data_IF_881344137002
#
_entry.id   IF_881344137002
#
_cell.length_a   1.000
_cell.length_b   1.000
_cell.length_c   1.000
_cell.angle_alpha   90.00
_cell.angle_beta   90.00
_cell.angle_gamma   90.00
#
_symmetry.space_group_name_H-M   'P 1'
#
loop_
_entity.id
_entity.type
_entity.pdbx_description
1 polymer ?
#
# COMPACT_ATOMS: atom_id res chain seq x y z
N UNK A 1 -20.77 -30.31 75.80
CA UNK A 1 -20.81 -28.79 76.80
C UNK A 1 -19.61 -28.50 76.71
N UNK A 2 -18.87 -27.61 75.73
CA UNK A 2 -18.18 -26.96 76.12
C UNK A 2 -18.11 -25.66 74.71
N UNK A 3 -18.63 -24.31 75.75
CA UNK A 3 -18.67 -23.41 74.03
C UNK A 3 -17.42 -22.88 74.48
N UNK A 4 -16.68 -22.04 73.43
CA UNK A 4 -15.31 -21.05 73.93
C UNK A 4 -15.81 -20.08 72.13
N UNK A 5 -16.07 -18.98 72.37
CA UNK A 5 -16.04 -17.82 71.92
C UNK A 5 -14.95 -17.36 71.26
N UNK A 6 -14.58 -16.52 69.94
CA UNK A 6 -13.06 -15.67 69.98
C UNK A 6 -12.25 -15.73 69.00
N UNK A 7 -12.89 -14.18 68.02
CA UNK A 7 -11.44 -14.34 67.10
C UNK A 7 -12.18 -13.27 65.83
N UNK A 8 -12.73 -12.20 66.39
CA UNK A 8 -13.21 -11.01 65.22
C UNK A 8 -11.43 -10.40 65.19
N UNK A 9 -11.30 -10.25 63.44
CA UNK A 9 -9.77 -9.73 62.76
C UNK A 9 -9.86 -9.11 61.64
N UNK A 10 -9.99 -8.06 61.28
CA UNK A 10 -9.99 -7.62 60.28
C UNK A 10 -8.51 -8.15 59.44
N UNK A 11 -8.19 -8.02 58.29
CA UNK A 11 -6.60 -7.45 57.27
C UNK A 11 -6.80 -7.79 56.06
N UNK A 12 -7.67 -6.72 55.18
CA UNK A 12 -7.18 -6.56 53.75
C UNK A 12 -5.83 -6.67 53.13
N UNK A 13 -5.36 -7.93 52.69
CA UNK A 13 -3.61 -8.02 52.41
C UNK A 13 -4.20 -7.80 50.64
N UNK A 14 -3.60 -6.74 49.50
CA UNK A 14 -3.21 -6.82 48.72
C UNK A 14 -3.25 -7.44 47.97
N UNK A 15 -3.85 -7.04 46.63
CA UNK A 15 -3.71 -8.04 45.38
C UNK A 15 -2.35 -7.22 45.11
N UNK A 16 -1.04 -7.91 44.72
CA UNK A 16 0.15 -7.61 43.76
C UNK A 16 0.02 -8.30 42.67
N UNK A 17 -0.67 -7.61 41.57
CA UNK A 17 -0.88 -7.47 39.95
C UNK A 17 0.88 -7.19 39.41
N UNK A 18 1.44 -8.30 39.66
CA UNK A 18 2.89 -8.80 38.64
C UNK A 18 2.62 -8.47 37.13
N UNK A 19 2.21 -7.15 36.65
CA UNK A 19 2.93 -6.71 35.24
C UNK A 19 3.82 -7.05 35.07
N UNK A 20 4.33 -8.15 34.15
CA UNK A 20 5.30 -9.12 33.46
C UNK A 20 5.11 -8.24 32.20
N UNK A 21 5.57 -6.67 31.60
CA UNK A 21 5.74 -5.79 30.65
C UNK A 21 6.94 -6.46 29.71
N UNK A 22 6.75 -7.63 29.36
CA UNK A 22 7.67 -8.54 28.09
C UNK A 22 7.81 -7.09 27.01
N UNK A 23 8.48 -6.47 27.27
CA UNK A 23 8.95 -5.28 26.08
C UNK A 23 9.54 -5.81 25.25
N UNK A 24 8.85 -5.91 23.71
CA UNK A 24 9.39 -6.02 22.54
C UNK A 24 10.16 -5.12 22.03
N UNK A 25 11.34 -5.74 22.19
CA UNK A 25 12.92 -4.76 21.42
C UNK A 25 12.46 -5.08 20.01
N UNK A 26 12.05 -3.57 19.87
CA UNK A 26 11.91 -3.15 18.34
C UNK A 26 13.23 -2.94 17.77
N UNK A 27 13.89 -3.82 17.19
CA UNK A 27 14.82 -3.72 16.36
C UNK A 27 14.41 -2.82 15.56
N UNK A 28 15.26 -1.04 15.88
CA UNK A 28 15.32 0.09 14.62
C UNK A 28 16.74 -0.02 14.13
N UNK A 29 16.38 -1.65 13.16
CA UNK A 29 17.15 -1.67 11.79
C UNK A 29 16.92 -0.34 11.28
N UNK A 30 18.27 0.41 11.06
CA UNK A 30 18.49 2.32 10.99
C UNK A 30 18.10 2.11 9.24
N UNK A 31 17.61 2.90 9.06
CA UNK A 31 17.79 3.88 7.91
C UNK A 31 18.60 2.69 6.12
N UNK A 32 17.95 1.85 6.27
CA UNK A 32 17.32 0.81 4.84
C UNK A 32 16.72 1.62 3.99
N UNK A 33 16.99 2.70 3.46
CA UNK A 33 15.99 3.91 2.52
C UNK A 33 14.93 3.29 2.10
N UNK A 34 13.72 3.73 3.03
CA UNK A 34 12.89 3.21 2.58
C UNK A 34 12.46 3.24 0.85
N UNK A 35 12.11 2.65 0.82
CA UNK A 35 12.03 2.26 -1.09
C UNK A 35 10.65 2.15 -1.31
N UNK A 36 10.79 3.68 -1.92
CA UNK A 36 8.75 3.74 -2.51
C UNK A 36 8.33 2.77 -2.71
N UNK A 37 7.23 1.42 -2.47
CA UNK A 37 6.71 0.44 -2.94
C UNK A 37 5.45 0.44 -3.30
N UNK A 38 4.65 0.12 -4.35
CA UNK A 38 3.75 0.17 -4.91
C UNK A 38 2.96 -1.08 -4.39
N UNK A 39 2.02 -1.18 -4.15
CA UNK A 39 0.72 -2.64 -4.17
C UNK A 39 0.50 -3.07 -5.86
N UNK A 40 0.79 -4.14 -6.30
CA UNK A 40 0.42 -4.71 -7.48
C UNK A 40 -1.25 -5.60 -7.25
N UNK A 41 -1.48 -5.43 -7.87
CA UNK A 41 -2.55 -6.26 -8.11
C UNK A 41 -2.12 -7.68 -8.58
N UNK A 42 -3.07 -9.17 -7.98
CA UNK A 42 -2.64 -10.07 -8.38
C UNK A 42 -3.52 -10.45 -9.89
N UNK A 43 -3.90 -9.57 -10.09
CA UNK A 43 -4.35 -9.90 -11.43
C UNK A 43 -4.63 -8.65 -12.21
N UNK A 44 -4.12 -8.21 -13.71
CA UNK A 44 -4.76 -7.09 -14.23
C UNK A 44 -6.01 -6.43 -14.28
N UNK A 45 -6.59 -5.66 -14.62
CA UNK A 45 -8.03 -5.19 -14.68
C UNK A 45 -8.56 -5.55 -15.95
N UNK A 46 -9.92 -6.06 -15.80
CA UNK A 46 -10.35 -6.58 -16.59
C UNK A 46 -10.93 -5.81 -17.70
N UNK A 47 -11.24 -4.20 -17.57
CA UNK A 47 -10.95 -3.13 -18.42
C UNK A 47 -9.58 -3.24 -18.86
N UNK A 48 -8.73 -2.91 -18.70
CA UNK A 48 -7.34 -3.16 -19.48
C UNK A 48 -7.01 -4.16 -20.51
N UNK A 49 -7.33 -5.51 -19.96
CA UNK A 49 -7.25 -6.39 -20.83
C UNK A 49 -8.48 -6.23 -22.22
N UNK A 50 -9.57 -5.31 -22.12
CA UNK A 50 -10.48 -5.69 -23.19
C UNK A 50 -10.17 -4.52 -23.80
N UNK A 51 -9.27 -3.54 -23.69
CA UNK A 51 -8.88 -2.44 -24.59
C UNK A 51 -9.31 -1.63 -24.17
N UNK A 52 -10.19 -1.24 -22.85
CA UNK A 52 -10.74 -0.11 -22.64
C UNK A 52 -9.83 1.50 -22.04
N UNK A 53 -9.99 2.47 -22.55
CA UNK A 53 -9.51 3.96 -22.54
C UNK A 53 -9.41 3.75 -20.60
N UNK A 54 -8.78 4.46 -20.37
CA UNK A 54 -8.69 5.18 -18.95
C UNK A 54 -8.78 6.72 -19.32
N UNK A 55 -9.55 7.10 -18.23
CA UNK A 55 -9.82 9.05 -18.34
C UNK A 55 -9.03 9.58 -17.09
N UNK A 56 -7.76 10.23 -17.97
CA UNK A 56 -7.02 11.21 -17.12
C UNK A 56 -6.57 12.59 -17.49
N UNK A 57 -6.60 13.47 -16.90
CA UNK A 57 -6.70 14.92 -17.43
C UNK A 57 -7.47 15.09 -18.19
N UNK A 58 -8.91 14.97 -18.33
CA UNK A 58 -9.59 15.09 -19.32
C UNK A 58 -9.68 14.37 -20.67
N UNK A 59 -8.98 13.43 -20.59
CA UNK A 59 -8.43 12.74 -22.03
C UNK A 59 -8.65 11.39 -22.12
N UNK A 60 -8.72 11.07 -23.04
CA UNK A 60 -8.84 9.05 -23.21
C UNK A 60 -7.43 8.67 -23.40
N UNK A 61 -6.90 7.52 -23.06
CA UNK A 61 -5.52 7.38 -23.13
C UNK A 61 -6.08 5.68 -23.17
N UNK A 62 -5.28 4.64 -24.18
CA UNK A 62 -5.66 3.78 -24.52
C UNK A 62 -4.65 2.89 -24.66
N UNK A 63 -4.75 1.43 -23.68
CA UNK A 63 -3.83 0.57 -23.60
C UNK A 63 -3.22 0.05 -24.60
N UNK A 64 -1.73 -0.26 -24.74
CA UNK A 64 -0.78 -0.58 -25.65
C UNK A 64 -0.78 -2.21 -25.06
N UNK A 65 -0.74 -2.92 -26.23
CA UNK A 65 -0.23 -4.40 -26.48
C UNK A 65 1.31 -4.72 -26.06
N UNK A 66 1.64 -3.93 -25.18
CA UNK A 66 3.20 -3.64 -24.62
C UNK A 66 2.95 -3.84 -23.37
N UNK A 67 4.31 -3.86 -22.59
CA UNK A 67 5.00 -4.11 -20.87
C UNK A 67 6.05 -3.80 -21.01
N UNK A 68 6.20 -2.50 -19.84
CA UNK A 68 7.39 -1.53 -19.55
C UNK A 68 7.79 -1.85 -18.47
N UNK A 69 9.11 -2.42 -18.13
CA UNK A 69 10.08 -2.59 -16.63
C UNK A 69 10.64 -1.45 -15.83
N UNK A 70 9.92 -1.02 -15.35
CA UNK A 70 9.85 0.05 -14.83
C UNK A 70 10.43 -0.34 -12.88
N UNK A 71 10.93 0.40 -12.06
CA UNK A 71 10.98 0.22 -10.24
C UNK A 71 10.29 1.59 -10.17
N UNK A 72 9.62 0.66 -9.19
CA UNK A 72 8.62 1.61 -8.19
C UNK A 72 9.38 3.37 -7.98
N UNK A 73 10.88 3.03 -8.20
CA UNK A 73 11.41 4.59 -7.73
C UNK A 73 11.52 5.34 -8.75
N UNK A 74 11.23 5.23 -10.16
CA UNK A 74 11.30 5.34 -11.66
C UNK A 74 10.12 6.36 -11.92
N UNK A 75 9.18 5.52 -11.16
CA UNK A 75 7.71 6.08 -11.36
C UNK A 75 7.07 6.77 -10.32
N UNK A 76 6.14 7.89 -10.38
CA UNK A 76 5.41 8.34 -9.10
C UNK A 76 3.94 8.21 -9.34
N UNK A 77 2.72 8.04 -8.41
CA UNK A 77 1.52 7.81 -8.17
C UNK A 77 0.73 9.76 -9.18
N UNK A 78 -0.18 9.68 -9.97
CA UNK A 78 -0.39 11.06 -10.44
C UNK A 78 -2.02 10.81 -10.45
N UNK A 79 -2.63 9.46 -10.00
CA UNK A 79 -4.37 9.71 -9.84
C UNK A 79 -4.54 7.95 -9.92
N UNK A 80 -5.90 7.67 -10.09
CA UNK A 80 -6.59 6.52 -9.94
C UNK A 80 -7.73 6.37 -10.87
N UNK A 81 -7.94 5.30 -11.42
CA UNK A 81 -9.27 4.95 -12.40
C UNK A 81 -9.97 3.97 -11.97
N UNK A 82 -11.35 3.87 -11.45
CA UNK A 82 -11.52 2.83 -11.38
C UNK A 82 -10.99 1.77 -10.49
N UNK A 83 -10.43 2.20 -9.28
CA UNK A 83 -9.88 1.48 -8.47
C UNK A 83 -8.11 1.11 -8.97
N UNK A 84 -7.76 1.78 -10.06
CA UNK A 84 -6.17 1.62 -10.91
C UNK A 84 -5.70 2.53 -10.37
N UNK A 85 -4.56 2.15 -9.97
CA UNK A 85 -3.08 3.35 -9.76
C UNK A 85 -2.74 3.61 -11.39
N UNK A 86 -3.00 4.94 -11.40
CA UNK A 86 -2.42 5.53 -12.78
C UNK A 86 -0.78 6.05 -11.92
N UNK A 87 0.17 5.80 -12.83
CA UNK A 87 1.45 6.08 -12.70
C UNK A 87 1.97 6.88 -14.45
N UNK A 88 3.34 7.88 -13.90
CA UNK A 88 3.98 8.20 -14.88
C UNK A 88 5.77 8.43 -14.78
N UNK A 89 6.24 8.29 -15.55
CA UNK A 89 7.50 8.39 -15.12
C UNK A 89 8.17 9.37 -14.53
N UNK A 90 9.23 9.44 -13.81
CA UNK A 90 9.64 10.56 -12.90
C UNK A 90 10.35 11.69 -13.59
N UNK A 91 10.88 10.96 -15.06
CA UNK A 91 11.84 11.75 -15.78
C UNK A 91 10.98 12.34 -16.95
N UNK A 92 9.65 12.12 -17.06
CA UNK A 92 8.43 12.87 -17.95
C UNK A 92 7.95 13.84 -17.47
N UNK A 93 8.32 14.83 -18.55
CA UNK A 93 7.74 16.37 -17.90
C UNK A 93 6.56 16.81 -18.50
N UNK A 94 4.97 17.18 -18.54
CA UNK A 94 4.37 17.64 -18.87
C UNK A 94 4.44 18.68 -20.14
N UNK A 95 3.68 18.00 -21.26
CA UNK A 95 2.62 16.69 -20.75
C UNK A 95 3.45 16.08 -21.56
N UNK A 96 2.47 14.48 -20.54
CA UNK A 96 3.02 13.57 -20.88
C UNK A 96 2.65 12.36 -22.11
N UNK A 97 3.52 11.66 -22.38
CA UNK A 97 3.85 11.01 -23.79
C UNK A 97 3.34 9.72 -23.40
N UNK A 98 3.45 9.42 -22.34
CA UNK A 98 2.86 8.10 -21.53
C UNK A 98 2.23 7.67 -20.33
N UNK A 99 1.02 7.19 -20.12
CA UNK A 99 0.66 7.03 -18.35
C UNK A 99 1.09 5.21 -18.24
N UNK A 100 0.73 5.19 -17.27
CA UNK A 100 0.88 3.58 -16.55
C UNK A 100 0.50 3.48 -15.66
N UNK A 101 0.23 1.84 -15.65
CA UNK A 101 -0.74 1.22 -14.69
C UNK A 101 -0.21 -0.37 -14.19
N UNK A 102 -0.08 -0.20 -12.59
CA UNK A 102 1.15 -1.26 -12.52
C UNK A 102 0.08 -2.77 -12.16
N UNK A 103 0.60 -3.79 -12.86
CA UNK A 103 -0.09 -4.98 -12.67
C UNK A 103 0.79 -6.12 -11.89
N UNK A 104 1.99 -6.09 -11.94
CA UNK A 104 3.08 -6.83 -11.11
C UNK A 104 3.73 -5.87 -11.11
N UNK A 105 5.08 -7.08 -10.17
CA UNK A 105 6.21 -6.17 -9.19
C UNK A 105 7.06 -5.81 -10.89
N UNK A 106 7.57 -4.62 -10.82
CA UNK A 106 8.28 -3.88 -11.80
C UNK A 106 7.49 -3.95 -13.55
N UNK A 107 6.50 -4.03 -13.21
CA UNK A 107 5.71 -4.67 -14.32
C UNK A 107 4.36 -3.55 -14.73
N UNK A 108 4.52 -2.65 -15.82
CA UNK A 108 3.28 -1.55 -16.03
C UNK A 108 2.88 -1.65 -17.40
N UNK A 109 2.17 -1.64 -17.66
CA UNK A 109 0.87 -1.28 -18.89
C UNK A 109 1.35 0.38 -19.26
N UNK A 110 1.79 0.59 -20.49
CA UNK A 110 1.30 2.00 -20.64
C UNK A 110 0.45 1.95 -21.93
N UNK A 111 0.03 3.45 -21.74
CA UNK A 111 -1.22 3.90 -22.32
C UNK A 111 -0.51 4.83 -23.26
N UNK A 112 -1.13 5.03 -24.20
CA UNK A 112 -0.62 6.15 -25.21
C UNK A 112 -1.87 6.99 -25.68
N UNK A 113 -2.01 8.32 -26.02
CA UNK A 113 -2.90 9.33 -26.68
C UNK A 113 -3.61 8.74 -28.22
N UNK A 114 -4.82 8.55 -28.61
CA UNK A 114 -4.78 8.38 -29.61
C UNK A 114 -4.07 9.60 -30.47
N UNK A 115 -3.09 9.10 -31.90
CA UNK A 115 -2.60 10.24 -32.54
C UNK A 115 -3.84 10.70 -33.40
N UNK A 116 -4.05 12.27 -33.02
CA UNK A 116 -5.21 12.82 -34.30
C UNK A 116 -3.77 13.30 -35.72
N UNK A 117 -3.89 12.13 -35.97
CA UNK A 117 -3.41 12.91 -37.63
C UNK A 117 -4.29 13.74 -38.59
#
# INVERSE_FOLDING_TARGET
MKVILGGLGRGFTAACILFFSSGCVHNNSGNDGQLQSYPAPLIEAAWIRNGEPVMYEGKQWFPVKDVEHLKDSEVYQVGEHRGVQIFVDKIDIKPYDRIYTKFAKNKYRYFERPRND
#
